data_IF_293562533896
#
_entry.id   IF_293562533896
#
_cell.length_a   1.000
_cell.length_b   1.000
_cell.length_c   1.000
_cell.angle_alpha   90.00
_cell.angle_beta   90.00
_cell.angle_gamma   90.00
#
_symmetry.space_group_name_H-M   'P 1'
#
loop_
_entity.id
_entity.type
_entity.pdbx_description
1 polymer ?
#
# COMPACT_ATOMS: atom_id res chain seq x y z
N UNK A 1 -15.20 11.84 18.32
CA UNK A 1 -14.88 11.46 17.19
C UNK A 1 -14.00 11.99 16.67
N UNK A 2 -12.80 11.20 16.27
CA UNK A 2 -11.41 11.33 15.62
C UNK A 2 -11.11 10.54 15.05
N UNK A 3 -11.24 11.28 13.63
CA UNK A 3 -10.85 10.40 12.30
C UNK A 3 -9.70 10.94 11.75
N UNK A 4 -8.45 9.68 11.38
CA UNK A 4 -7.37 10.29 10.67
C UNK A 4 -7.84 9.84 9.04
N UNK A 5 -7.58 11.12 8.37
CA UNK A 5 -7.36 11.06 6.73
C UNK A 5 -6.04 10.57 6.36
N UNK A 6 -5.53 10.21 6.76
CA UNK A 6 -4.52 9.75 5.99
C UNK A 6 -3.45 8.56 6.77
N UNK A 7 -3.80 7.27 6.83
CA UNK A 7 -3.66 5.97 7.02
C UNK A 7 -3.17 5.51 6.03
N UNK A 8 -2.10 4.94 5.58
CA UNK A 8 -1.56 4.23 4.44
C UNK A 8 -1.78 2.56 4.59
N UNK A 9 -2.39 1.98 3.72
CA UNK A 9 -2.50 0.71 3.79
C UNK A 9 -1.43 -0.09 2.52
N UNK A 10 -0.67 -1.28 2.79
CA UNK A 10 0.07 -2.07 1.70
C UNK A 10 -0.67 -3.46 2.20
N UNK A 11 -0.73 -4.24 0.94
CA UNK A 11 -0.94 -5.74 1.11
C UNK A 11 0.43 -6.65 1.92
N UNK A 12 0.21 -7.64 2.84
CA UNK A 12 0.85 -8.35 3.48
C UNK A 12 1.95 -9.30 2.66
N UNK A 13 0.79 -9.70 1.73
CA UNK A 13 0.93 -11.11 1.08
C UNK A 13 2.36 -10.31 -0.10
N UNK A 14 2.34 -8.79 -0.07
CA UNK A 14 3.66 -8.62 -1.09
C UNK A 14 5.01 -9.28 -0.51
N UNK A 15 4.83 -9.36 0.82
CA UNK A 15 6.51 -9.68 1.37
C UNK A 15 6.50 -11.21 0.90
N UNK A 16 5.37 -12.53 0.86
CA UNK A 16 5.73 -13.48 0.86
C UNK A 16 5.44 -14.17 -0.53
N UNK A 17 4.58 -13.57 -0.98
CA UNK A 17 4.15 -13.45 -2.84
C UNK A 17 5.21 -13.55 -3.67
N UNK A 18 6.31 -13.82 -4.56
CA UNK A 18 7.20 -13.61 -4.97
C UNK A 18 6.37 -12.86 -6.66
N UNK A 19 5.45 -13.78 -7.02
CA UNK A 19 4.52 -13.27 -8.17
C UNK A 19 4.40 -11.85 -8.54
N UNK A 20 3.28 -11.98 -6.96
CA UNK A 20 2.62 -10.76 -7.05
C UNK A 20 3.53 -9.62 -6.69
N UNK A 21 5.01 -9.45 -5.89
CA UNK A 21 5.40 -8.32 -5.86
C UNK A 21 6.31 -8.17 -7.16
N UNK A 22 6.59 -9.44 -8.13
CA UNK A 22 7.35 -9.07 -9.24
C UNK A 22 6.47 -8.20 -9.94
N UNK A 23 5.18 -8.75 -10.14
CA UNK A 23 3.92 -7.72 -10.96
C UNK A 23 4.01 -5.95 -10.57
N UNK A 24 4.24 -5.87 -9.24
CA UNK A 24 4.13 -4.69 -8.48
C UNK A 24 5.44 -3.68 -8.88
N UNK A 25 6.72 -4.58 -8.94
CA UNK A 25 7.87 -4.10 -9.56
C UNK A 25 8.05 -3.46 -10.66
N UNK A 26 7.57 -4.21 -11.64
CA UNK A 26 7.25 -3.72 -13.18
C UNK A 26 6.69 -2.70 -13.58
N UNK A 27 5.60 -2.55 -12.61
CA UNK A 27 4.45 -1.37 -12.54
C UNK A 27 5.56 -0.06 -12.47
N UNK A 28 6.98 -0.10 -11.76
CA UNK A 28 7.44 1.38 -10.80
C UNK A 28 8.52 1.58 -12.10
N UNK A 29 8.40 2.89 -12.70
CA UNK A 29 8.78 3.38 -14.00
C UNK A 29 10.07 3.55 -13.80
N UNK A 30 11.18 2.55 -14.26
CA UNK A 30 12.68 3.17 -14.01
C UNK A 30 13.34 4.37 -14.80
N UNK A 31 12.28 4.26 -15.83
CA UNK A 31 13.01 5.53 -16.88
C UNK A 31 12.86 6.98 -16.21
N UNK A 32 12.12 6.93 -14.44
CA UNK A 32 11.69 8.22 -13.77
C UNK A 32 12.76 8.07 -12.55
N UNK A 33 13.80 7.90 -12.59
CA UNK A 33 15.09 7.56 -11.71
C UNK A 33 14.20 6.59 -10.39
N UNK A 34 13.56 5.78 -10.64
CA UNK A 34 13.17 4.99 -9.16
C UNK A 34 13.02 3.43 -9.46
N UNK A 35 12.95 3.38 -8.42
CA UNK A 35 13.23 1.35 -8.48
C UNK A 35 12.53 0.90 -7.23
N UNK A 36 12.52 -0.14 -7.63
CA UNK A 36 11.47 -0.92 -6.08
C UNK A 36 12.28 -2.35 -5.94
N UNK A 37 12.85 -2.60 -4.70
CA UNK A 37 13.19 -3.76 -4.23
C UNK A 37 13.25 -4.32 -3.01
N UNK A 38 13.20 -5.52 -2.28
CA UNK A 38 13.18 -5.74 -0.99
C UNK A 38 14.15 -6.00 -0.51
N UNK A 39 14.39 -6.11 0.95
CA UNK A 39 15.83 -5.72 1.69
C UNK A 39 14.94 -6.54 3.41
N UNK A 40 15.72 -7.11 3.72
CA UNK A 40 16.00 -7.56 4.75
C UNK A 40 16.48 -6.64 6.05
N UNK A 41 16.03 -6.66 7.41
CA UNK A 41 16.10 -5.40 7.70
C UNK A 41 15.85 -5.59 9.48
N UNK A 42 16.38 -5.89 10.15
CA UNK A 42 16.16 -6.44 12.04
C UNK A 42 15.28 -7.31 11.68
N UNK A 43 15.79 -8.35 10.93
CA UNK A 43 14.37 -9.75 11.04
C UNK A 43 13.34 -9.66 9.94
N UNK A 44 12.97 -8.48 9.57
CA UNK A 44 12.15 -8.41 8.94
C UNK A 44 11.94 -8.30 7.71
N UNK A 45 11.29 -8.36 6.28
CA UNK A 45 11.23 -7.91 5.50
C UNK A 45 10.42 -6.52 4.73
N UNK A 46 11.48 -5.83 3.91
CA UNK A 46 10.62 -4.16 3.72
C UNK A 46 11.18 -4.02 2.18
N UNK A 47 9.92 -3.19 1.60
CA UNK A 47 9.83 -2.78 0.01
C UNK A 47 10.41 -1.41 0.20
N UNK A 48 11.08 -1.08 -0.71
CA UNK A 48 12.01 -0.05 -0.71
C UNK A 48 11.61 0.47 -1.94
N UNK A 49 10.90 1.52 -1.81
CA UNK A 49 11.04 2.26 -3.43
C UNK A 49 11.84 3.64 -3.43
N UNK A 50 12.84 3.27 -4.16
CA UNK A 50 13.95 4.43 -4.25
C UNK A 50 13.83 5.61 -5.03
N UNK A 51 13.59 6.56 -4.75
CA UNK A 51 13.17 7.55 -5.78
C UNK A 51 14.14 9.16 -5.58
N UNK A 52 16.05 9.51 -5.51
CA UNK A 52 16.41 8.58 -7.21
C UNK A 52 17.01 7.17 -6.36
N UNK A 53 17.00 6.45 -7.70
CA UNK A 53 17.90 5.13 -7.33
C UNK A 53 18.78 5.37 -6.44
N UNK A 54 18.77 4.56 -5.47
CA UNK A 54 19.92 4.62 -4.23
C UNK A 54 19.78 5.57 -3.11
N UNK A 55 18.36 6.24 -3.16
CA UNK A 55 18.30 7.49 -2.20
C UNK A 55 16.27 6.44 -1.73
N UNK A 56 16.44 5.79 -0.67
CA UNK A 56 15.27 5.62 -0.10
C UNK A 56 14.12 6.81 -0.14
N UNK A 57 13.18 6.43 -0.83
CA UNK A 57 11.90 7.19 -0.39
C UNK A 57 10.31 6.80 0.27
N UNK A 58 10.45 5.70 0.05
CA UNK A 58 9.09 5.32 0.91
C UNK A 58 9.29 3.64 1.36
N UNK A 59 9.42 3.26 2.33
CA UNK A 59 9.18 1.73 2.83
C UNK A 59 8.07 1.11 3.25
N UNK A 60 7.66 -0.12 3.17
CA UNK A 60 7.10 -0.86 3.90
C UNK A 60 7.48 -1.90 4.52
N UNK A 61 6.77 -2.13 5.86
CA UNK A 61 7.68 -3.13 6.53
C UNK A 61 6.89 -4.47 6.93
N UNK A 62 6.91 -5.40 6.93
CA UNK A 62 6.53 -6.30 7.10
C UNK A 62 5.68 -6.75 8.66
N UNK A 63 4.13 -7.36 8.59
CA UNK A 63 3.48 -6.52 9.75
C UNK A 63 2.82 -5.50 9.80
N UNK A 64 3.26 -4.29 9.55
CA UNK A 64 2.97 -3.25 9.79
C UNK A 64 1.04 -2.94 9.47
N UNK A 65 0.89 -3.65 8.13
CA UNK A 65 -0.23 -3.70 7.63
C UNK A 65 -1.60 -4.89 7.77
N UNK A 66 -0.74 -5.54 8.86
CA UNK A 66 -2.25 -6.44 9.29
C UNK A 66 -3.80 -5.62 9.90
N UNK A 67 -4.69 -6.18 9.48
CA UNK A 67 -5.86 -5.84 10.23
C UNK A 67 -5.75 -5.61 11.75
N UNK A 68 -5.35 -6.15 12.36
CA UNK A 68 -5.01 -6.38 13.73
C UNK A 68 -3.89 -5.16 14.52
N UNK A 69 -2.60 -5.04 13.69
CA UNK A 69 -2.00 -4.11 13.84
C UNK A 69 -3.05 -2.82 13.63
N UNK A 70 -3.01 -2.70 12.38
CA UNK A 70 -3.53 -1.06 12.25
C UNK A 70 -4.63 -1.10 12.83
N UNK A 71 -5.71 -1.92 13.42
CA UNK A 71 -6.71 -1.35 14.40
C UNK A 71 -5.59 -0.95 16.37
N UNK A 72 -5.27 -1.87 16.29
CA UNK A 72 -4.27 -1.79 17.93
C UNK A 72 -3.83 -0.13 17.92
N UNK A 73 -2.98 -0.09 16.84
CA UNK A 73 -2.35 1.42 16.53
C UNK A 73 -3.75 2.57 16.33
N UNK A 74 -4.25 2.36 15.87
CA UNK A 74 -6.22 3.15 15.83
C UNK A 74 -5.96 3.28 17.75
N UNK A 75 -6.27 2.25 18.22
CA UNK A 75 -6.86 2.48 19.53
C UNK A 75 -5.56 3.02 20.67
N UNK A 76 -4.49 2.81 20.33
CA UNK A 76 -3.08 3.43 20.92
C UNK A 76 -3.59 4.53 20.96
N UNK A 77 -3.53 5.58 19.69
CA UNK A 77 -3.51 6.78 18.92
C UNK A 77 -4.85 7.63 19.74
N UNK A 78 -6.17 6.45 20.13
CA UNK A 78 -7.27 7.14 20.32
C UNK A 78 -7.74 7.78 19.28
N UNK A 79 -7.51 7.02 18.14
CA UNK A 79 -8.72 7.18 17.30
C UNK A 79 -9.78 6.49 16.83
N UNK A 80 -10.85 6.73 16.59
CA UNK A 80 -12.40 6.25 16.11
C UNK A 80 -12.36 5.46 14.96
N UNK A 81 -11.98 6.43 13.93
CA UNK A 81 -11.87 5.76 12.27
C UNK A 81 -10.71 6.25 11.73
N UNK A 82 -9.88 5.61 10.61
CA UNK A 82 -9.17 5.83 9.50
C UNK A 82 -9.39 5.74 8.03
N UNK A 83 -9.32 6.93 7.08
CA UNK A 83 -9.29 6.46 6.19
C UNK A 83 -8.25 5.76 5.30
N UNK A 84 -8.47 4.55 5.48
CA UNK A 84 -6.98 4.14 4.46
C UNK A 84 -6.80 4.47 2.77
N UNK A 85 -5.72 4.70 2.39
CA UNK A 85 -5.45 4.75 0.91
C UNK A 85 -3.95 4.20 0.73
N UNK A 86 -3.70 4.34 -0.63
CA UNK A 86 -2.21 3.83 -1.11
C UNK A 86 -1.55 4.81 -1.06
N UNK A 87 -0.44 4.91 -0.46
CA UNK A 87 0.93 5.61 -0.76
C UNK A 87 1.22 6.11 -1.77
N UNK A 88 1.81 7.22 -2.53
CA UNK A 88 2.25 7.83 -4.01
C UNK A 88 2.15 7.08 -5.14
N UNK A 89 2.05 5.50 -5.07
CA UNK A 89 2.54 4.24 -5.98
C UNK A 89 1.77 4.09 -7.23
N UNK A 90 0.44 4.75 -6.59
CA UNK A 90 -0.76 4.56 -7.07
C UNK A 90 -0.87 5.28 -8.63
N UNK A 91 0.29 6.12 -8.82
CA UNK A 91 0.61 6.92 -10.09
C UNK A 91 1.26 6.15 -11.02
N UNK A 92 1.77 4.53 -10.55
CA UNK A 92 2.53 3.63 -11.56
C UNK A 92 1.89 2.61 -11.76
N UNK A 93 0.84 2.39 -11.05
CA UNK A 93 0.20 0.82 -10.75
C UNK A 93 -0.83 1.00 -12.67
N UNK A 94 -0.48 -0.62 -12.46
CA UNK A 94 -1.12 -1.26 -13.55
C UNK A 94 -2.92 -1.02 -13.27
N UNK A 95 -4.08 -1.37 -14.07
CA UNK A 95 -4.98 -1.30 -13.47
C UNK A 95 -5.55 -2.32 -12.64
N UNK A 96 -4.89 -3.28 -12.91
CA UNK A 96 -4.84 -5.00 -12.83
C UNK A 96 -3.93 -4.67 -10.75
N UNK A 97 -3.59 -3.78 -10.98
CA UNK A 97 -2.76 -3.61 -9.95
C UNK A 97 -3.79 -2.92 -8.65
N UNK A 98 -3.85 -1.91 -9.50
CA UNK A 98 -4.90 -1.11 -9.02
C UNK A 98 -6.31 -1.76 -7.89
N UNK A 99 -6.89 -2.46 -8.94
CA UNK A 99 -8.09 -3.76 -8.31
C UNK A 99 -7.33 -4.43 -7.10
N UNK A 100 -5.79 -5.33 -7.68
CA UNK A 100 -6.17 -5.75 -6.13
C UNK A 100 -5.91 -5.20 -5.31
N UNK A 101 -5.16 -3.79 -4.82
CA UNK A 101 -5.32 -2.83 -3.75
C UNK A 101 -6.66 -3.08 -3.38
N UNK A 102 -7.29 -1.74 -4.18
CA UNK A 102 -8.80 -1.26 -3.86
C UNK A 102 -9.73 -2.94 -3.48
N UNK A 103 -9.60 -4.06 -3.44
CA UNK A 103 -10.09 -4.95 -3.46
C UNK A 103 -9.15 -5.27 -1.70
N UNK A 104 -8.48 -5.84 -1.54
CA UNK A 104 -7.69 -5.51 -0.16
C UNK A 104 -8.02 -4.56 1.06
N UNK A 105 -8.08 -3.32 0.29
CA UNK A 105 -8.83 -2.12 1.09
C UNK A 105 -10.06 -2.53 1.37
N UNK A 106 -11.42 -2.70 0.62
CA UNK A 106 -12.33 -2.68 0.90
C UNK A 106 -12.39 -4.40 2.15
N UNK A 107 -12.01 -5.10 1.83
CA UNK A 107 -11.79 -6.40 2.38
C UNK A 107 -11.40 -5.83 4.06
N UNK A 108 -10.37 -4.75 4.64
CA UNK A 108 -10.12 -4.58 5.16
C UNK A 108 -11.29 -3.26 6.00
N UNK A 109 -11.67 -2.73 5.17
CA UNK A 109 -13.16 -1.75 5.69
C UNK A 109 -13.89 -2.58 6.09
N UNK A 110 -14.68 -3.95 4.80
CA UNK A 110 -15.54 -4.69 5.73
C UNK A 110 -15.12 -5.39 7.17
N UNK A 111 -14.08 -6.15 7.29
CA UNK A 111 -13.97 -6.40 8.36
C UNK A 111 -13.51 -5.76 10.00
N UNK A 112 -13.21 -4.25 9.30
CA UNK A 112 -12.91 -3.64 10.68
C UNK A 112 -13.78 -3.32 11.75
N UNK A 113 -15.28 -3.58 11.39
CA UNK A 113 -16.32 -3.01 11.92
C UNK A 113 -16.73 -1.99 12.05
N UNK A 114 -16.04 -0.97 11.01
CA UNK A 114 -16.55 -0.04 10.33
C UNK A 114 -15.25 0.94 11.18
N UNK A 115 -14.18 0.83 12.06
CA UNK A 115 -12.69 1.53 12.21
C UNK A 115 -12.14 1.52 10.77
N UNK A 116 -12.16 1.30 9.45
CA UNK A 116 -11.22 1.56 8.43
C UNK A 116 -12.42 2.04 7.39
N UNK A 117 -12.06 2.97 6.44
CA UNK A 117 -13.01 3.27 5.42
C UNK A 117 -11.68 3.30 4.64
N UNK A 118 -12.28 2.55 3.16
CA UNK A 118 -11.36 2.59 2.07
C UNK A 118 -11.48 3.86 1.39
N UNK A 119 -10.67 4.07 0.47
CA UNK A 119 -10.63 5.22 -0.70
C UNK A 119 -10.04 4.19 -1.77
N UNK A 120 -10.69 4.33 -2.85
CA UNK A 120 -10.24 3.58 -4.10
C UNK A 120 -9.27 4.40 -4.90
N UNK A 121 -8.07 3.49 -5.29
CA UNK A 121 -7.31 4.34 -6.53
C UNK A 121 -7.54 3.97 -7.63
N UNK A 122 -7.22 4.69 -8.64
CA UNK A 122 -7.49 4.59 -10.26
C UNK A 122 -6.28 5.26 -10.81
N UNK A 123 -5.79 4.31 -11.55
CA UNK A 123 -4.16 5.00 -12.16
C UNK A 123 -4.44 5.92 -13.12
N UNK A 124 -4.03 7.63 -12.75
CA UNK A 124 -4.28 8.80 -13.80
C UNK A 124 -3.96 8.50 -15.25
N UNK A 125 -3.48 7.61 -16.01
CA UNK A 125 -3.18 7.48 -17.03
C UNK A 125 -4.11 6.37 -17.82
N UNK A 126 -4.95 6.69 -17.54
CA UNK A 126 -5.83 5.03 -17.54
C UNK A 126 -5.93 5.44 -19.30
N UNK A 127 -5.85 4.03 -20.45
CA UNK A 127 -6.16 4.45 -21.82
C UNK A 127 -7.78 4.23 -21.62
N UNK A 128 -8.47 4.96 -22.49
CA UNK A 128 -9.73 4.92 -22.80
C UNK A 128 -10.30 3.14 -22.91
N UNK A 129 -10.00 2.34 -23.56
CA UNK A 129 -9.57 0.82 -22.82
C UNK A 129 -9.65 0.21 -20.98
N UNK A 130 -9.38 1.35 -20.40
CA UNK A 130 -9.26 1.17 -19.09
C UNK A 130 -10.01 1.66 -17.89
N UNK A 131 -10.96 2.54 -18.46
CA UNK A 131 -11.74 3.40 -17.82
C UNK A 131 -12.93 2.53 -18.42
#
# INVERSE_FOLDING_TARGET
MVIDANVYWFPEAMFEDDALRARFFMDIPRGYDTNGKMILRNGKKQIVIERPIGCPGVDYIQGDYTLEGMIAALDEAGIDRAVMKVPCVHEWMSLDMCRYFNDGMADFARRSGGRLIALAVIPPWGHEAQL
#
